data_IF_304060360782
#
_entry.id   IF_304060360782
#
_cell.length_a   1.000
_cell.length_b   1.000
_cell.length_c   1.000
_cell.angle_alpha   90.00
_cell.angle_beta   90.00
_cell.angle_gamma   90.00
#
_symmetry.space_group_name_H-M   'P 1'
#
loop_
_entity.id
_entity.type
_entity.pdbx_description
1 polymer ?
#
# COMPACT_ATOMS: atom_id res chain seq x y z
N UNK A 1 -10.64 21.63 -0.45
CA UNK A 1 -9.98 21.20 -1.92
C UNK A 1 -8.72 20.74 -2.20
N UNK A 2 -8.19 19.55 -2.48
CA UNK A 2 -6.97 19.61 -2.38
C UNK A 2 -6.77 17.78 -4.00
N UNK A 3 -6.12 17.95 -4.52
CA UNK A 3 -5.30 16.80 -5.44
C UNK A 3 -4.79 15.55 -4.97
N UNK A 4 -5.87 14.36 -5.63
CA UNK A 4 -5.60 13.21 -4.99
C UNK A 4 -4.79 12.27 -6.36
N UNK A 5 -3.80 11.86 -6.19
CA UNK A 5 -3.45 10.80 -7.19
C UNK A 5 -2.95 9.20 -6.32
N UNK A 6 -4.12 8.49 -7.31
CA UNK A 6 -4.42 7.07 -6.88
C UNK A 6 -4.48 6.16 -7.87
N UNK A 7 -3.32 5.18 -7.51
CA UNK A 7 -2.92 4.31 -8.95
C UNK A 7 -3.43 2.84 -8.42
N UNK A 8 -3.96 2.00 -9.57
CA UNK A 8 -4.84 0.94 -9.36
C UNK A 8 -6.32 1.48 -8.81
N UNK A 9 -7.12 2.55 -9.54
CA UNK A 9 -7.81 3.34 -9.42
C UNK A 9 -9.58 2.03 -9.62
N UNK A 10 -8.95 1.46 -10.75
CA UNK A 10 -10.05 0.50 -11.19
C UNK A 10 -11.10 -0.15 -10.72
N UNK A 11 -10.89 -1.37 -9.59
CA UNK A 11 -11.60 -1.90 -8.92
C UNK A 11 -11.24 -2.25 -7.21
N UNK A 12 -11.53 -2.87 -5.95
CA UNK A 12 -11.42 -3.01 -5.15
C UNK A 12 -11.15 -1.94 -4.20
N UNK A 13 -9.95 -1.54 -3.55
CA UNK A 13 -10.11 -0.34 -2.47
C UNK A 13 -9.53 0.84 -3.77
N UNK A 14 -9.01 1.01 -4.53
CA UNK A 14 -8.70 2.07 -5.95
C UNK A 14 -9.82 3.21 -5.70
N UNK A 15 -11.04 2.07 -6.25
CA UNK A 15 -12.34 2.55 -6.20
C UNK A 15 -13.19 3.51 -4.94
N UNK A 16 -13.46 2.40 -4.11
CA UNK A 16 -13.83 3.22 -3.03
C UNK A 16 -12.80 4.69 -2.19
N UNK A 17 -11.57 4.44 -2.34
CA UNK A 17 -10.78 5.62 -1.93
C UNK A 17 -11.38 6.55 -2.92
N UNK A 18 -11.35 6.45 -4.36
CA UNK A 18 -11.84 7.81 -5.92
C UNK A 18 -13.13 7.97 -5.34
N UNK A 19 -13.98 6.83 -4.95
CA UNK A 19 -15.22 7.45 -4.52
C UNK A 19 -15.37 8.29 -2.96
N UNK A 20 -14.44 7.92 -2.12
CA UNK A 20 -14.42 8.68 -1.21
C UNK A 20 -14.26 10.49 -1.60
N UNK A 21 -12.77 10.23 -2.09
CA UNK A 21 -12.52 11.54 -2.13
C UNK A 21 -13.19 12.63 -2.97
N UNK A 22 -13.85 12.32 -4.01
CA UNK A 22 -14.69 12.92 -4.60
C UNK A 22 -15.99 13.28 -4.04
N UNK A 23 -16.68 12.57 -2.84
CA UNK A 23 -17.82 12.65 -1.81
C UNK A 23 -17.56 13.81 -1.11
N UNK A 24 -16.24 13.98 -0.66
CA UNK A 24 -15.76 15.10 -0.03
C UNK A 24 -15.23 16.03 -0.99
N UNK A 25 -15.28 16.27 -2.14
CA UNK A 25 -15.29 17.79 -2.86
C UNK A 25 -14.02 17.78 -3.07
N UNK A 26 -13.18 16.40 -3.12
CA UNK A 26 -11.53 16.49 -3.64
C UNK A 26 -11.47 16.14 -5.37
N UNK A 27 -10.54 16.72 -5.71
CA UNK A 27 -10.36 16.03 -7.04
C UNK A 27 -9.08 15.09 -6.96
N UNK A 28 -9.64 14.39 -8.21
CA UNK A 28 -8.80 12.45 -8.13
C UNK A 28 -8.25 12.44 -9.65
N UNK A 29 -6.59 11.95 -9.47
CA UNK A 29 -6.16 11.52 -10.84
C UNK A 29 -5.76 10.08 -10.33
N UNK A 30 -6.60 9.54 -11.27
CA UNK A 30 -6.75 8.41 -10.90
C UNK A 30 -5.84 6.99 -12.38
N UNK A 31 -5.10 6.18 -11.75
CA UNK A 31 -4.43 5.15 -13.05
C UNK A 31 -5.28 3.93 -12.73
N UNK A 32 -5.36 3.34 -13.94
CA UNK A 32 -6.30 2.22 -14.19
C UNK A 32 -5.54 1.61 -15.08
N UNK A 33 -5.16 0.05 -15.09
CA UNK A 33 -4.61 -0.42 -16.65
C UNK A 33 -5.53 -0.55 -17.49
N UNK A 34 -6.76 -0.78 -17.66
CA UNK A 34 -8.26 -0.45 -18.43
C UNK A 34 -8.60 0.66 -17.72
N UNK A 35 -8.41 1.73 -19.08
CA UNK A 35 -8.92 3.15 -18.27
C UNK A 35 -10.62 3.69 -18.67
N UNK A 36 -11.14 2.28 -19.66
CA UNK A 36 -12.57 2.52 -19.86
C UNK A 36 -13.33 2.06 -18.77
N UNK A 37 -13.22 1.18 -17.98
CA UNK A 37 -13.66 0.99 -16.97
C UNK A 37 -14.18 2.26 -15.91
N UNK A 38 -12.70 3.40 -16.05
CA UNK A 38 -13.07 4.28 -15.15
C UNK A 38 -13.95 5.59 -15.66
N UNK A 39 -14.06 5.43 -17.40
CA UNK A 39 -14.77 6.03 -17.88
C UNK A 39 -16.20 5.78 -17.66
N UNK A 40 -16.43 4.52 -17.97
CA UNK A 40 -17.90 4.16 -17.29
C UNK A 40 -18.05 4.67 -15.43
N UNK A 41 -17.72 4.52 -15.26
CA UNK A 41 -17.87 4.79 -13.76
C UNK A 41 -17.97 6.61 -13.34
N UNK A 42 -16.64 7.15 -14.03
CA UNK A 42 -16.94 8.27 -13.91
C UNK A 42 -16.78 9.08 -15.07
N UNK A 43 -17.84 9.34 -15.86
CA UNK A 43 -17.74 9.57 -17.41
C UNK A 43 -17.19 11.03 -17.51
N UNK A 44 -16.94 12.03 -16.37
CA UNK A 44 -16.89 13.28 -16.10
C UNK A 44 -15.14 13.56 -16.06
N UNK A 45 -14.16 12.58 -15.73
CA UNK A 45 -12.68 12.92 -15.60
C UNK A 45 -11.98 13.28 -16.19
N UNK A 46 -11.01 14.28 -16.37
CA UNK A 46 -9.99 14.28 -16.91
C UNK A 46 -8.73 13.61 -16.73
N UNK A 47 -7.65 13.84 -17.28
CA UNK A 47 -6.36 13.43 -16.90
C UNK A 47 -4.85 14.26 -16.53
N UNK A 48 -4.27 13.78 -15.89
CA UNK A 48 -2.81 13.60 -15.88
C UNK A 48 -1.80 12.83 -14.91
N UNK A 49 -0.73 12.88 -15.38
CA UNK A 49 0.49 12.48 -14.27
C UNK A 49 1.97 12.95 -13.42
N UNK A 50 2.26 12.05 -12.38
CA UNK A 50 2.63 12.33 -11.58
C UNK A 50 4.51 12.62 -11.20
N UNK A 51 5.19 13.02 -11.00
CA UNK A 51 6.70 12.68 -10.25
C UNK A 51 7.04 14.20 -9.49
N UNK A 52 7.07 15.57 -9.41
CA UNK A 52 7.82 16.28 -8.81
C UNK A 52 7.09 17.18 -7.86
N UNK A 53 6.54 16.85 -6.79
CA UNK A 53 5.17 17.26 -6.13
C UNK A 53 5.16 18.05 -4.65
N UNK A 54 6.76 17.35 -3.69
CA UNK A 54 6.66 17.88 -3.21
C UNK A 54 6.40 19.90 -2.86
N UNK A 55 8.02 20.31 -4.26
CA UNK A 55 7.71 21.69 -4.25
C UNK A 55 6.38 22.38 -4.39
N UNK A 56 5.15 21.83 -4.81
CA UNK A 56 4.15 22.49 -5.34
C UNK A 56 3.47 22.33 -4.44
N UNK A 57 3.66 21.64 -2.97
CA UNK A 57 2.73 21.42 -1.85
C UNK A 57 1.63 19.88 -1.80
N UNK A 58 2.26 19.19 -2.69
CA UNK A 58 1.23 17.82 -2.54
C UNK A 58 1.88 16.75 -1.97
N UNK A 59 0.77 16.50 -1.08
CA UNK A 59 1.78 15.11 0.22
C UNK A 59 1.03 13.63 -0.45
N UNK A 60 1.95 12.71 -0.11
CA UNK A 60 2.16 11.65 -0.03
C UNK A 60 2.16 10.45 1.16
N UNK A 61 1.19 10.06 0.70
CA UNK A 61 0.69 8.71 1.92
C UNK A 61 0.73 7.47 1.03
N UNK A 62 1.65 6.10 1.69
CA UNK A 62 1.67 5.00 1.05
C UNK A 62 0.59 4.27 2.09
N UNK A 63 -0.41 3.73 1.22
CA UNK A 63 -1.24 2.75 2.18
C UNK A 63 -0.72 1.76 2.06
N UNK A 64 -0.76 0.84 3.34
CA UNK A 64 -0.02 -0.34 3.51
C UNK A 64 -1.63 -1.66 4.18
N UNK A 65 -2.57 -2.04 3.08
CA UNK A 65 -3.65 -3.06 3.60
C UNK A 65 -3.55 -4.34 3.82
N UNK A 66 -3.80 -4.72 5.05
CA UNK A 66 -3.99 -6.37 5.25
C UNK A 66 -4.51 -6.95 3.99
N UNK A 67 -5.52 -7.73 4.27
CA UNK A 67 -6.56 -8.68 3.76
C UNK A 67 -7.66 -7.86 4.08
N UNK A 68 -8.59 -7.16 3.24
CA UNK A 68 -9.83 -6.63 2.75
C UNK A 68 -10.82 -7.51 2.19
N UNK A 69 -12.28 -7.17 2.20
CA UNK A 69 -13.42 -7.80 1.51
C UNK A 69 -13.71 -7.04 0.68
N UNK A 70 -12.58 -7.74 -0.44
CA UNK A 70 -12.62 -7.20 -1.93
C UNK A 70 -12.95 -8.35 -3.12
N UNK A 71 -13.12 -8.48 -4.43
CA UNK A 71 -12.49 -9.09 -5.21
C UNK A 71 -11.17 -9.33 -5.57
N UNK A 72 -10.15 -8.80 -4.73
CA UNK A 72 -8.97 -9.01 -4.89
C UNK A 72 -8.40 -10.50 -5.12
N UNK A 73 -8.84 -11.53 -4.11
CA UNK A 73 -8.48 -12.54 -4.07
C UNK A 73 -9.36 -13.84 -4.78
N UNK A 74 -10.39 -13.16 -5.97
CA UNK A 74 -11.48 -13.78 -6.21
C UNK A 74 -10.97 -14.30 -7.72
N UNK A 75 -10.80 -15.44 -8.17
CA UNK A 75 -9.97 -16.27 -9.19
C UNK A 75 -10.38 -15.18 -10.73
N UNK A 76 -11.16 -14.23 -10.63
CA UNK A 76 -11.71 -13.00 -11.67
C UNK A 76 -10.33 -11.99 -11.51
N UNK A 77 -9.86 -12.15 -10.33
CA UNK A 77 -8.37 -11.09 -10.17
C UNK A 77 -7.03 -11.88 -10.16
N UNK A 78 -7.15 -12.57 -8.55
CA UNK A 78 -6.08 -12.78 -8.32
C UNK A 78 -5.35 -14.02 -9.33
N UNK A 79 -4.09 -13.85 -10.19
CA UNK A 79 -3.84 -14.78 -11.38
C UNK A 79 -2.59 -15.88 -10.40
N UNK A 80 -2.85 -16.95 -10.94
CA UNK A 80 -1.60 -17.79 -10.06
C UNK A 80 -1.39 -18.72 -11.36
N UNK A 81 -0.27 -19.57 -11.10
CA UNK A 81 0.94 -20.23 -12.19
C UNK A 81 0.19 -21.60 -12.29
N UNK A 82 -0.02 -22.35 -13.56
CA UNK A 82 -0.59 -23.69 -13.27
C UNK A 82 0.35 -24.32 -12.80
N UNK A 83 2.02 -24.20 -13.57
CA UNK A 83 2.92 -24.76 -13.19
C UNK A 83 3.39 -24.78 -11.51
N UNK A 84 3.13 -26.08 -11.17
CA UNK A 84 3.49 -25.92 -9.64
C UNK A 84 5.36 -26.87 -9.12
N UNK A 85 5.95 -26.29 -8.37
CA UNK A 85 7.00 -26.71 -7.95
C UNK A 85 6.93 -27.40 -6.81
N UNK A 86 6.99 -28.40 -6.38
CA UNK A 86 6.59 -29.60 -5.27
C UNK A 86 7.56 -28.54 -3.80
N UNK A 87 9.05 -28.28 -3.99
CA UNK A 87 9.67 -27.60 -3.14
C UNK A 87 8.59 -26.63 -2.73
N UNK A 88 8.59 -25.88 -3.42
CA UNK A 88 7.43 -24.44 -2.61
C UNK A 88 6.21 -24.44 -2.07
N UNK A 89 5.65 -25.73 -2.05
CA UNK A 89 4.24 -26.43 -1.35
C UNK A 89 4.21 -25.90 -0.24
N UNK A 90 5.12 -25.59 0.53
CA UNK A 90 5.05 -24.93 2.39
C UNK A 90 5.02 -23.42 2.18
N UNK A 91 5.49 -23.33 1.06
CA UNK A 91 5.57 -21.81 1.45
C UNK A 91 4.58 -21.07 -0.08
N UNK A 92 4.67 -20.72 -1.32
CA UNK A 92 3.72 -19.74 -2.00
C UNK A 92 2.65 -21.04 -2.52
N UNK A 93 2.94 -22.39 -2.10
CA UNK A 93 1.35 -23.33 -2.18
C UNK A 93 0.44 -23.22 -1.36
N UNK A 94 0.68 -22.87 0.17
CA UNK A 94 0.22 -22.48 1.31
C UNK A 94 -0.59 -20.86 1.15
N UNK A 95 0.07 -20.06 0.59
CA UNK A 95 -0.03 -18.82 0.38
C UNK A 95 -1.49 -18.64 -0.73
N UNK A 96 -1.26 -20.00 -1.27
CA UNK A 96 -2.18 -20.05 -2.76
C UNK A 96 -3.60 -20.56 -2.19
N UNK A 97 -2.89 -21.81 -1.19
CA UNK A 97 -4.23 -22.28 -0.42
C UNK A 97 -5.22 -21.02 0.31
N UNK A 98 -4.30 -20.42 1.30
CA UNK A 98 -4.75 -19.54 1.95
C UNK A 98 -5.62 -18.38 1.15
N UNK A 99 -5.01 -17.84 0.52
CA UNK A 99 -5.71 -17.04 -0.36
C UNK A 99 -7.14 -17.28 -1.15
N UNK A 100 -7.37 -18.65 -1.61
CA UNK A 100 -8.66 -19.17 -1.45
C UNK A 100 -9.56 -19.49 -0.38
N UNK A 101 -9.10 -19.60 0.56
CA UNK A 101 -9.84 -20.05 1.87
C UNK A 101 -10.59 -18.77 2.56
N UNK A 102 -9.63 -17.71 2.21
CA UNK A 102 -9.61 -16.42 3.10
C UNK A 102 -10.40 -15.52 1.71
N UNK A 103 -10.90 -15.86 0.59
CA UNK A 103 -11.50 -14.98 -0.14
C UNK A 103 -13.29 -14.76 0.24
N UNK A 104 -13.34 -13.31 0.22
CA UNK A 104 -14.64 -12.53 1.03
C UNK A 104 -15.14 -12.95 2.76
N UNK A 105 -14.25 -13.73 2.95
CA UNK A 105 -13.98 -13.54 5.00
C UNK A 105 -12.99 -12.99 5.06
N UNK A 106 -12.23 -12.08 4.84
CA UNK A 106 -10.97 -11.21 4.55
C UNK A 106 -11.51 -10.16 5.95
N UNK A 107 -10.70 -9.78 7.17
CA UNK A 107 -10.81 -9.17 8.15
C UNK A 107 -11.43 -7.39 7.76
N UNK A 108 -10.86 -6.80 7.09
CA UNK A 108 -10.85 -5.60 6.73
C UNK A 108 -12.23 -5.21 5.77
N UNK A 109 -12.50 -3.75 5.86
CA UNK A 109 -13.83 -3.65 5.56
C UNK A 109 -13.31 -2.48 4.79
N UNK A 110 -13.32 -1.97 3.20
CA UNK A 110 -12.63 -1.53 2.44
C UNK A 110 -13.61 -0.32 2.45
N UNK A 111 -14.78 -0.29 2.52
CA UNK A 111 -15.55 0.98 2.99
C UNK A 111 -14.92 1.96 4.28
N UNK A 112 -14.74 1.41 5.46
CA UNK A 112 -14.17 2.26 6.54
C UNK A 112 -13.02 2.15 6.01
N UNK A 113 -11.58 1.49 5.52
CA UNK A 113 -10.57 2.07 5.03
C UNK A 113 -10.29 3.09 4.40
N UNK A 114 -11.30 3.14 2.92
CA UNK A 114 -11.99 4.68 2.35
C UNK A 114 -11.90 5.49 3.09
N UNK A 115 -12.66 5.25 4.10
CA UNK A 115 -12.84 6.96 4.91
C UNK A 115 -12.03 7.25 5.73
N UNK A 116 -10.98 6.61 6.23
CA UNK A 116 -9.40 6.75 6.86
C UNK A 116 -8.33 7.55 5.93
N UNK A 117 -8.34 6.66 4.22
CA UNK A 117 -7.43 7.20 3.72
C UNK A 117 -7.55 9.00 3.47
N UNK A 118 -9.33 9.08 3.24
CA UNK A 118 -9.34 10.42 3.22
C UNK A 118 -9.42 11.32 4.23
N UNK A 119 -9.71 10.75 5.08
CA UNK A 119 -9.39 11.44 6.75
C UNK A 119 -7.78 12.00 6.68
N UNK A 120 -6.93 11.01 6.51
CA UNK A 120 -5.89 11.25 6.31
C UNK A 120 -5.20 12.00 5.55
N UNK A 121 -5.69 12.18 4.25
CA UNK A 121 -4.92 13.01 3.45
C UNK A 121 -5.29 14.58 3.57
N UNK A 122 -6.87 14.66 4.38
CA UNK A 122 -7.15 16.16 4.70
C UNK A 122 -6.43 16.37 5.85
N UNK A 123 -5.53 15.23 6.92
CA UNK A 123 -4.68 15.77 7.78
C UNK A 123 -3.89 16.43 8.17
N UNK A 124 -3.13 18.10 8.38
CA UNK A 124 -2.23 18.32 8.34
C UNK A 124 -0.93 17.78 8.99
N UNK A 125 -0.80 16.64 9.33
CA UNK A 125 -0.11 15.90 9.53
C UNK A 125 -0.35 13.74 9.17
N UNK A 126 -0.25 14.24 7.73
CA UNK A 126 -0.29 12.87 7.16
C UNK A 126 0.74 11.88 7.07
N UNK A 127 0.83 10.70 7.48
CA UNK A 127 1.77 10.12 7.70
C UNK A 127 2.38 9.70 6.14
N UNK A 128 3.84 9.79 5.96
CA UNK A 128 4.57 8.78 4.41
C UNK A 128 3.98 7.20 4.23
N UNK A 129 3.41 6.62 5.55
CA UNK A 129 3.04 5.30 5.22
C UNK A 129 1.67 5.35 6.36
N UNK A 130 0.63 4.39 5.62
CA UNK A 130 -0.82 4.33 6.60
C UNK A 130 -0.67 2.58 6.77
N UNK A 131 -0.47 2.07 7.83
CA UNK A 131 -1.16 0.48 7.78
C UNK A 131 -2.40 0.56 8.08
N UNK A 132 -3.45 -0.38 7.50
CA UNK A 132 -4.54 -0.67 7.59
C UNK A 132 -5.21 -2.31 7.64
N UNK A 133 -5.72 -2.28 8.98
CA UNK A 133 -6.24 -3.61 9.47
C UNK A 133 -5.09 -4.36 10.23
N UNK A 134 -5.54 -5.31 11.31
CA UNK A 134 -4.68 -5.50 12.68
C UNK A 134 -3.80 -6.42 11.79
N UNK A 135 -4.16 -7.48 10.45
CA UNK A 135 -3.39 -8.55 10.23
C UNK A 135 -1.98 -7.45 9.85
N UNK A 136 -2.47 -6.48 9.05
CA UNK A 136 -1.33 -5.30 8.57
C UNK A 136 -0.28 -5.09 9.67
N UNK A 137 -0.98 -4.27 10.86
CA UNK A 137 -0.31 -3.84 11.99
C UNK A 137 0.81 -4.69 12.68
N UNK A 138 -0.15 -5.59 12.69
CA UNK A 138 1.03 -7.30 13.70
C UNK A 138 1.82 -7.90 12.72
N UNK A 139 2.38 -7.99 11.41
CA UNK A 139 2.84 -8.46 10.91
C UNK A 139 4.17 -6.78 10.42
N UNK A 140 4.06 -5.77 10.55
CA UNK A 140 4.26 -4.88 10.29
C UNK A 140 5.62 -4.84 11.77
N UNK A 141 4.98 -4.64 13.20
CA UNK A 141 5.38 -5.17 14.36
C UNK A 141 6.50 -6.16 14.47
N UNK A 142 5.70 -7.50 13.75
CA UNK A 142 6.89 -8.50 14.03
C UNK A 142 7.96 -8.00 13.31
N UNK A 143 7.80 -7.35 11.91
CA UNK A 143 8.95 -7.45 10.75
C UNK A 143 9.72 -6.48 11.88
N UNK A 144 9.38 -5.42 12.29
CA UNK A 144 10.41 -3.72 12.86
C UNK A 144 11.05 -4.57 13.83
N UNK A 145 10.37 -5.75 14.60
CA UNK A 145 11.43 -6.65 15.65
C UNK A 145 12.59 -7.22 15.19
N UNK A 146 12.08 -7.78 14.15
CA UNK A 146 13.13 -9.34 13.39
C UNK A 146 14.57 -7.79 12.85
N UNK A 147 13.81 -7.00 12.00
CA UNK A 147 14.59 -5.87 11.21
C UNK A 147 15.56 -5.10 12.72
N UNK A 148 15.07 -5.00 13.16
CA UNK A 148 15.52 -4.28 15.22
C UNK A 148 17.09 -5.09 15.61
N UNK A 149 16.08 -6.77 15.95
CA UNK A 149 16.78 -7.97 16.70
C UNK A 149 18.58 -7.99 15.44
N UNK A 150 18.52 -8.37 13.80
CA UNK A 150 19.01 -8.56 13.46
C UNK A 150 20.39 -7.24 13.44
N UNK A 151 19.94 -6.08 13.52
CA UNK A 151 20.69 -4.46 13.11
C UNK A 151 21.72 -4.50 14.24
N UNK A 152 20.85 -4.60 15.76
CA UNK A 152 21.57 -5.09 17.29
C UNK A 152 22.37 -5.89 16.71
N UNK A 153 22.17 -7.22 16.62
CA UNK A 153 23.16 -8.30 16.56
C UNK A 153 24.06 -8.15 15.60
N UNK A 154 24.15 -7.59 14.65
CA UNK A 154 25.53 -7.65 13.72
C UNK A 154 25.82 -5.77 13.56
N UNK A 155 25.48 -4.96 14.69
CA UNK A 155 25.87 -3.16 14.33
C UNK A 155 27.62 -3.30 14.22
N UNK A 156 27.86 -3.89 15.58
CA UNK A 156 29.42 -3.87 15.47
C UNK A 156 30.00 -4.32 14.24
N UNK A 157 29.63 -5.24 13.56
CA UNK A 157 30.50 -5.55 12.47
C UNK A 157 29.57 -4.67 11.81
N UNK A 158 28.49 -4.28 10.99
CA UNK A 158 28.34 -3.17 9.86
C UNK A 158 28.91 -1.76 10.46
N UNK A 159 29.05 -1.19 11.77
CA UNK A 159 29.51 0.31 11.48
C UNK A 159 31.09 -0.36 11.42
N UNK A 160 31.70 -1.29 11.64
CA UNK A 160 33.13 -1.60 11.73
C UNK A 160 34.07 -1.51 10.21
N UNK A 161 32.93 -1.13 9.06
CA UNK A 161 33.46 -0.85 7.73
C UNK A 161 33.42 0.50 7.63
N UNK A 162 33.49 1.19 8.29
CA UNK A 162 33.73 2.75 8.50
C UNK A 162 35.37 2.83 8.06
N UNK A 163 35.73 4.22 7.01
CA UNK A 163 36.59 4.21 7.03
C UNK A 163 37.27 5.06 8.68
N UNK A 164 38.71 4.64 8.27
CA UNK A 164 39.30 4.98 9.88
C UNK A 164 39.20 6.22 10.32
N UNK A 165 39.35 7.41 9.29
CA UNK A 165 39.57 8.73 9.02
C UNK A 165 37.58 9.50 9.09
N UNK A 166 37.09 9.00 9.19
CA UNK A 166 35.53 9.55 9.07
C UNK A 166 35.22 9.79 10.55
N UNK A 167 35.06 10.82 10.76
CA UNK A 167 34.66 11.34 12.15
C UNK A 167 33.43 11.16 12.65
N UNK A 168 32.73 10.79 13.62
CA UNK A 168 31.35 11.20 14.04
C UNK A 168 30.21 11.39 13.38
N UNK A 169 30.76 12.12 13.10
CA UNK A 169 29.95 13.52 12.93
C UNK A 169 29.08 13.35 11.30
N UNK A 170 29.97 12.67 10.35
CA UNK A 170 28.92 12.30 9.16
C UNK A 170 27.81 11.74 9.37
N UNK A 171 28.07 10.71 10.16
CA UNK A 171 26.71 9.29 9.91
C UNK A 171 25.91 9.98 10.75
N UNK A 172 25.41 10.75 10.71
CA UNK A 172 24.21 11.18 11.55
C UNK A 172 23.21 11.95 10.70
N UNK A 173 23.12 12.18 9.20
CA UNK A 173 22.23 12.69 8.32
C UNK A 173 20.75 12.05 8.34
#
# INVERSE_FOLDING_TARGET
MSVWFVTGASRGFGIEIVRAALSHGHQVVATARDSSRMRDRFPDAGDPMSAELEPLGVKVTIVEPGYFRTDFLDASSLHTETAQISDYSASSGAMRRTAVMVNHVQPGNPVKAATVIVDVAESPRAPLRLQLGADCVERVEEKLATVRRELDTWRAVSVSTDHPDVGADVTRG
#
